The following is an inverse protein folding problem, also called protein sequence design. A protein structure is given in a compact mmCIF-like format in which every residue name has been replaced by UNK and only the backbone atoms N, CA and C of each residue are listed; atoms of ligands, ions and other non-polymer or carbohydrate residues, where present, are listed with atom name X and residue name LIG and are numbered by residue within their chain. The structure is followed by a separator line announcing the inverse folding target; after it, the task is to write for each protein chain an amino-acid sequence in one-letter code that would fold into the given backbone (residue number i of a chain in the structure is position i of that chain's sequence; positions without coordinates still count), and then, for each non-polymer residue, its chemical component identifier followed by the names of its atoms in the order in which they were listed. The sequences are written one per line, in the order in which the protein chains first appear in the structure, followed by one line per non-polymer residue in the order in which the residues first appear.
data_IF_170955394120
#
_entry.id   IF_170955394120
#
_cell.length_a   1.000
_cell.length_b   1.000
_cell.length_c   1.000
_cell.angle_alpha   90.00
_cell.angle_beta   90.00
_cell.angle_gamma   90.00
#
_symmetry.space_group_name_H-M   'P 1'
#
loop_
_entity.id
_entity.type
_entity.pdbx_description
1 polymer ?
#
# COMPACT_ATOMS: atom_id res chain seq x y z
N UNK A 1 -18.61 23.04 -6.49
CA UNK A 1 -18.84 21.64 -6.22
C UNK A 1 -19.38 21.41 -4.73
N UNK A 2 -20.80 20.00 -5.06
CA UNK A 2 -21.22 20.44 -3.48
C UNK A 2 -21.01 19.52 -2.29
N UNK A 3 -20.84 19.82 -1.18
CA UNK A 3 -19.91 19.29 -0.74
C UNK A 3 -20.73 17.85 0.12
N UNK A 4 -19.86 16.58 -0.34
CA UNK A 4 -20.53 15.44 0.22
C UNK A 4 -21.25 15.52 1.65
N UNK A 5 -21.61 15.88 2.41
CA UNK A 5 -22.21 15.53 4.04
C UNK A 5 -22.47 14.23 3.45
N UNK A 6 -21.70 13.38 4.71
CA UNK A 6 -21.92 11.75 4.29
C UNK A 6 -23.51 11.94 5.43
N UNK A 7 -24.88 10.81 5.32
CA UNK A 7 -25.87 11.23 5.83
C UNK A 7 -25.60 10.13 7.26
N UNK A 8 -25.78 10.42 8.76
CA UNK A 8 -25.58 9.51 9.77
C UNK A 8 -26.45 8.31 9.53
N UNK A 9 -27.38 8.35 8.72
CA UNK A 9 -28.17 7.02 8.37
C UNK A 9 -27.22 5.57 7.24
N UNK A 10 -26.18 6.77 6.35
CA UNK A 10 -25.27 5.85 6.10
C UNK A 10 -24.07 5.11 6.37
N UNK A 11 -23.87 6.04 7.53
CA UNK A 11 -23.21 5.07 8.28
C UNK A 11 -23.75 3.99 9.44
N UNK A 12 -22.51 3.31 9.21
CA UNK A 12 -23.08 1.82 9.86
C UNK A 12 -23.07 2.17 10.95
N UNK A 13 -24.35 1.82 11.97
CA UNK A 13 -23.85 2.47 13.44
C UNK A 13 -23.51 1.46 13.80
N UNK A 14 -22.24 1.82 14.73
CA UNK A 14 -21.03 0.73 15.14
C UNK A 14 -21.93 -0.06 16.02
N UNK A 15 -23.44 0.05 17.13
CA UNK A 15 -23.73 -0.81 17.95
C UNK A 15 -24.46 -1.84 17.11
N UNK A 16 -24.56 -1.25 15.63
CA UNK A 16 -25.24 -2.17 14.71
C UNK A 16 -24.50 -3.58 14.38
N UNK A 17 -23.19 -2.86 14.08
CA UNK A 17 -22.10 -3.76 13.64
C UNK A 17 -21.79 -4.63 14.45
N UNK A 18 -21.60 -4.40 15.85
CA UNK A 18 -21.36 -4.79 17.25
C UNK A 18 -22.28 -5.93 17.29
N UNK A 19 -23.48 -5.88 17.20
CA UNK A 19 -24.30 -6.27 17.26
C UNK A 19 -24.63 -8.13 16.44
N UNK A 20 -24.42 -7.55 15.31
CA UNK A 20 -24.02 -8.78 14.08
C UNK A 20 -22.86 -9.53 14.16
N UNK A 21 -21.60 -8.79 14.77
CA UNK A 21 -20.47 -9.83 14.80
C UNK A 21 -20.70 -10.23 16.16
N UNK A 22 -21.32 -10.07 17.23
CA UNK A 22 -21.64 -10.12 18.37
C UNK A 22 -22.47 -12.30 17.97
N UNK A 23 -23.47 -11.74 17.28
CA UNK A 23 -24.57 -12.71 16.91
C UNK A 23 -23.74 -13.75 16.11
N UNK A 24 -23.00 -13.85 14.71
CA UNK A 24 -22.12 -14.32 14.29
C UNK A 24 -21.11 -15.41 15.15
N UNK A 25 -20.34 -14.66 16.04
CA UNK A 25 -19.54 -15.04 16.74
C UNK A 25 -19.82 -16.03 17.75
N UNK A 26 -21.44 -16.22 18.30
CA UNK A 26 -22.10 -17.38 19.13
C UNK A 26 -21.89 -18.33 18.26
N UNK A 27 -22.64 -17.69 17.32
CA UNK A 27 -23.02 -18.93 16.03
C UNK A 27 -22.11 -20.08 15.54
N UNK A 28 -20.68 -19.31 15.74
CA UNK A 28 -19.93 -20.24 15.29
C UNK A 28 -18.85 -20.70 16.69
N UNK A 29 -18.96 -20.22 17.88
CA UNK A 29 -18.99 -20.82 18.91
C UNK A 29 -19.51 -22.27 19.13
N UNK A 30 -21.01 -22.03 19.24
CA UNK A 30 -21.78 -23.17 18.52
C UNK A 30 -21.25 -24.21 18.33
N UNK A 31 -20.73 -24.09 16.99
CA UNK A 31 -20.09 -25.36 16.47
C UNK A 31 -19.44 -26.13 16.92
N UNK A 32 -18.81 -25.59 17.60
CA UNK A 32 -17.11 -26.07 18.43
C UNK A 32 -17.71 -27.40 19.28
N UNK A 33 -16.88 -28.56 19.29
CA UNK A 33 -17.13 -29.72 20.27
C UNK A 33 -17.02 -28.63 21.84
N UNK A 34 -17.91 -29.56 22.86
CA UNK A 34 -18.02 -28.53 24.01
C UNK A 34 -16.90 -28.33 24.65
N UNK A 35 -15.96 -29.28 24.41
CA UNK A 35 -14.44 -29.87 25.10
C UNK A 35 -13.57 -28.67 24.44
N UNK A 36 -13.52 -27.85 23.47
CA UNK A 36 -12.95 -26.79 22.62
C UNK A 36 -13.47 -26.04 22.68
N UNK A 37 -14.89 -25.26 23.48
CA UNK A 37 -15.43 -24.12 24.06
C UNK A 37 -14.62 -23.02 24.66
N UNK A 38 -14.00 -22.43 24.34
CA UNK A 38 -13.64 -21.11 24.71
C UNK A 38 -14.64 -20.55 26.10
N UNK A 39 -14.39 -20.57 27.65
CA UNK A 39 -14.90 -19.86 28.47
C UNK A 39 -16.35 -18.27 27.85
N UNK A 40 -17.26 -18.48 28.18
CA UNK A 40 -17.76 -17.14 27.65
C UNK A 40 -17.39 -16.32 28.14
N UNK A 41 -16.95 -16.02 29.63
CA UNK A 41 -16.40 -14.73 29.55
C UNK A 41 -14.72 -14.53 29.18
N UNK A 42 -14.02 -15.44 28.60
CA UNK A 42 -12.92 -14.87 28.31
C UNK A 42 -13.22 -14.49 26.28
N UNK A 43 -14.37 -15.03 25.95
CA UNK A 43 -14.85 -14.74 24.45
C UNK A 43 -15.33 -13.39 24.69
N UNK A 44 -16.14 -12.88 25.63
CA UNK A 44 -16.78 -11.44 25.62
C UNK A 44 -15.75 -10.54 25.98
N UNK A 45 -14.21 -11.08 26.67
CA UNK A 45 -12.98 -9.85 27.07
C UNK A 45 -12.42 -9.70 25.31
N UNK A 46 -12.26 -10.63 25.01
CA UNK A 46 -11.68 -11.02 23.70
C UNK A 46 -11.91 -9.89 23.02
N UNK A 47 -13.71 -9.90 22.61
CA UNK A 47 -14.93 -9.45 21.89
C UNK A 47 -14.76 -7.99 21.95
N UNK A 48 -14.91 -7.46 23.11
CA UNK A 48 -14.87 -6.20 23.57
C UNK A 48 -13.50 -5.64 23.54
N UNK A 49 -12.58 -6.15 23.40
CA UNK A 49 -10.88 -5.65 23.37
C UNK A 49 -10.95 -5.48 22.16
N UNK A 50 -11.20 -6.39 20.93
CA UNK A 50 -11.28 -6.47 19.77
C UNK A 50 -11.97 -5.15 18.97
N UNK A 51 -12.61 -4.97 19.51
CA UNK A 51 -13.63 -3.90 20.08
C UNK A 51 -13.60 -2.03 19.80
N UNK A 52 -12.56 -2.21 21.24
CA UNK A 52 -12.00 -1.38 21.26
C UNK A 52 -10.65 -0.59 20.68
N UNK A 53 -10.25 -1.71 20.02
CA UNK A 53 -9.07 -1.81 19.46
C UNK A 53 -9.42 -1.12 18.15
N UNK A 54 -10.65 -2.00 17.14
CA UNK A 54 -10.88 -1.11 16.19
C UNK A 54 -11.45 0.33 16.06
N UNK A 55 -12.13 1.01 17.45
CA UNK A 55 -12.52 1.97 17.22
C UNK A 55 -11.00 3.26 17.52
N UNK A 56 -9.94 2.55 18.36
CA UNK A 56 -9.10 3.25 18.39
C UNK A 56 -8.41 2.83 16.83
N UNK A 57 -8.01 2.29 16.47
CA UNK A 57 -7.62 2.22 14.65
C UNK A 57 -8.33 3.59 14.10
N UNK A 58 -9.55 3.46 13.82
CA UNK A 58 -10.45 4.21 13.31
C UNK A 58 -9.75 5.28 13.16
N UNK A 59 -10.25 5.52 14.58
CA UNK A 59 -9.96 7.30 15.44
C UNK A 59 -8.52 7.92 15.03
N UNK A 60 -7.46 6.72 14.81
CA UNK A 60 -6.33 7.46 14.80
C UNK A 60 -6.43 7.39 13.04
N UNK A 61 -7.33 6.27 12.11
CA UNK A 61 -7.06 6.51 10.95
C UNK A 61 -7.36 7.91 10.45
N UNK A 62 -9.09 8.31 11.50
CA UNK A 62 -9.33 9.90 10.75
C UNK A 62 -8.37 11.08 11.20
N UNK A 63 -7.99 10.65 12.29
CA UNK A 63 -7.08 11.81 12.61
C UNK A 63 -5.67 11.63 11.60
N UNK A 64 -5.12 11.35 10.87
CA UNK A 64 -3.83 11.19 9.55
C UNK A 64 -4.79 11.65 8.75
N UNK A 65 -6.15 11.33 8.33
CA UNK A 65 -6.41 11.79 7.32
C UNK A 65 -6.78 13.41 7.23
N UNK A 66 -7.59 13.85 8.42
CA UNK A 66 -7.48 15.29 9.19
C UNK A 66 -6.15 16.46 8.73
N UNK A 67 -4.96 15.39 9.05
CA UNK A 67 -3.58 16.15 9.41
C UNK A 67 -3.24 16.06 8.16
N UNK A 68 -3.29 15.44 6.95
CA UNK A 68 -3.09 15.17 5.67
C UNK A 68 -4.10 16.26 4.79
N UNK A 69 -5.18 16.58 5.37
CA UNK A 69 -6.35 17.27 4.83
C UNK A 69 -5.61 18.84 5.36
N UNK A 70 -5.13 19.19 6.17
CA UNK A 70 -4.65 20.78 7.13
C UNK A 70 -3.65 20.59 6.37
N UNK A 71 -2.41 19.85 6.42
CA UNK A 71 -1.30 19.89 5.38
C UNK A 71 -1.52 20.40 3.90
N UNK A 72 -2.28 19.58 3.64
CA UNK A 72 -3.00 19.91 1.89
C UNK A 72 -3.24 21.45 1.93
N UNK A 73 -3.76 21.87 2.99
CA UNK A 73 -5.08 23.04 2.86
C UNK A 73 -3.69 24.32 3.00
N UNK A 74 -2.60 23.85 3.62
CA UNK A 74 -1.66 24.94 3.90
C UNK A 74 -1.16 26.14 2.95
N UNK A 75 -1.87 27.02 3.28
CA UNK A 75 -0.95 28.25 1.97
C UNK A 75 0.84 28.26 1.87
N UNK A 76 1.39 28.29 0.58
CA UNK A 76 2.75 27.95 0.52
C UNK A 76 3.07 26.67 0.95
N UNK A 77 2.97 25.92 1.63
CA UNK A 77 3.24 24.19 1.24
C UNK A 77 2.76 23.45 0.48
N UNK A 78 3.23 23.55 -0.66
CA UNK A 78 3.46 22.84 -1.64
C UNK A 78 3.31 21.39 -1.93
N UNK A 79 3.05 20.39 -3.21
CA UNK A 79 3.03 19.42 -2.64
C UNK A 79 4.04 18.65 -2.02
N UNK A 80 5.48 19.08 -2.19
CA UNK A 80 7.06 18.56 -1.47
C UNK A 80 6.50 18.41 -0.43
N UNK A 81 5.89 19.51 0.24
CA UNK A 81 5.60 19.63 2.22
C UNK A 81 4.98 18.13 2.44
N UNK A 82 3.46 18.20 1.63
CA UNK A 82 3.04 17.44 1.84
C UNK A 82 3.43 15.82 1.54
N UNK A 83 4.17 15.64 0.32
CA UNK A 83 4.72 14.00 0.73
C UNK A 83 5.78 13.97 1.70
N UNK A 84 6.31 14.95 2.07
CA UNK A 84 7.47 14.88 3.47
C UNK A 84 6.47 14.10 4.34
N UNK A 85 5.22 14.88 4.91
CA UNK A 85 4.58 14.56 5.94
C UNK A 85 4.26 13.37 5.84
N UNK A 86 3.41 13.18 4.60
CA UNK A 86 3.32 10.90 3.84
C UNK A 86 4.13 10.24 4.35
N UNK A 87 5.52 10.82 4.03
CA UNK A 87 6.42 9.89 4.20
C UNK A 87 6.95 9.74 5.75
N UNK A 88 6.76 10.73 6.83
CA UNK A 88 6.92 10.56 8.11
C UNK A 88 5.96 9.82 8.55
N UNK A 89 4.49 10.04 8.49
CA UNK A 89 3.85 8.99 9.00
C UNK A 89 3.47 7.81 8.14
N UNK A 90 4.47 6.91 7.16
CA UNK A 90 4.78 6.01 6.78
C UNK A 90 5.44 5.11 7.66
N UNK A 91 6.50 5.84 7.85
CA UNK A 91 7.65 5.43 8.70
C UNK A 91 7.32 5.58 10.50
N UNK A 92 6.30 6.24 11.06
CA UNK A 92 5.57 6.18 12.03
C UNK A 92 4.79 4.91 12.40
N UNK A 93 4.37 4.34 10.80
CA UNK A 93 3.24 2.85 11.01
C UNK A 93 3.98 2.27 10.47
N UNK A 94 5.71 2.06 10.92
CA UNK A 94 6.43 0.97 10.61
C UNK A 94 6.23 0.34 9.33
N UNK A 95 6.10 1.55 7.75
CA UNK A 95 6.35 0.86 6.86
C UNK A 95 7.43 1.60 5.89
N UNK A 96 8.09 0.72 5.37
CA UNK A 96 9.06 1.08 4.97
C UNK A 96 9.08 0.97 3.10
N UNK A 97 9.64 2.26 2.57
CA UNK A 97 9.21 2.94 1.21
C UNK A 97 10.73 2.46 0.78
N UNK A 98 10.29 1.07 -0.37
CA UNK A 98 11.42 1.12 -1.33
C UNK A 98 11.69 1.70 -2.40
N UNK A 99 13.11 1.98 -2.89
CA UNK A 99 12.87 2.91 -4.04
C UNK A 99 14.40 2.75 -4.88
N UNK A 100 15.12 1.56 -4.16
CA UNK A 100 15.68 1.15 -4.89
C UNK A 100 15.81 -0.40 -5.95
N UNK A 101 15.86 -0.40 -7.11
CA UNK A 101 15.64 -0.91 -8.21
C UNK A 101 16.37 -2.34 -7.76
N UNK A 102 17.27 -2.59 -7.11
CA UNK A 102 18.28 -3.61 -6.92
C UNK A 102 17.33 -4.64 -5.83
N UNK A 103 16.38 -4.02 -5.08
CA UNK A 103 15.33 -5.10 -4.39
C UNK A 103 14.33 -5.62 -5.42
N UNK A 104 14.63 -6.00 -6.77
CA UNK A 104 13.70 -6.46 -7.82
C UNK A 104 12.83 -6.83 -7.60
N UNK A 105 12.40 -8.12 -6.09
CA UNK A 105 11.57 -9.01 -6.16
C UNK A 105 10.51 -8.33 -5.54
N UNK A 106 10.36 -6.97 -5.19
CA UNK A 106 9.35 -5.88 -4.46
C UNK A 106 8.68 -5.61 -5.90
N UNK A 107 9.26 -5.70 -6.94
CA UNK A 107 8.84 -4.75 -7.75
C UNK A 107 8.07 -5.49 -9.35
N UNK A 108 7.23 -4.74 -9.71
CA UNK A 108 6.96 -5.29 -10.99
C UNK A 108 7.15 -4.29 -11.88
N UNK A 109 7.76 -5.02 -13.61
CA UNK A 109 8.33 -4.21 -14.81
C UNK A 109 6.96 -3.86 -15.04
N UNK A 110 6.56 -3.02 -15.77
CA UNK A 110 5.42 -2.15 -16.37
C UNK A 110 5.46 -2.37 -17.98
N UNK A 111 6.51 -1.40 -18.33
CA UNK A 111 7.22 -1.32 -19.67
C UNK A 111 8.32 -1.10 -19.70
N UNK A 112 9.01 -1.23 -21.20
CA UNK A 112 10.36 -0.64 -21.64
C UNK A 112 11.11 -1.87 -22.27
N UNK A 113 12.33 -1.54 -22.93
CA UNK A 113 12.88 -2.52 -23.36
C UNK A 113 14.49 -2.24 -22.86
N UNK A 114 15.32 -3.35 -22.74
CA UNK A 114 16.49 -3.46 -22.33
C UNK A 114 16.94 -3.61 -21.14
N UNK A 115 18.04 -3.78 -20.73
CA UNK A 115 18.54 -4.64 -19.07
C UNK A 115 18.68 -3.47 -18.53
N UNK A 116 18.33 -1.97 -18.11
CA UNK A 116 18.55 -1.45 -16.96
C UNK A 116 16.96 -1.40 -16.51
N UNK A 117 17.21 -0.80 -15.22
CA UNK A 117 15.87 -0.63 -14.45
C UNK A 117 15.70 1.09 -14.08
N UNK A 118 14.77 1.56 -14.52
CA UNK A 118 14.40 2.50 -13.67
C UNK A 118 13.06 3.06 -12.84
N UNK A 119 13.22 3.15 -11.71
CA UNK A 119 11.75 3.49 -10.69
C UNK A 119 10.88 4.52 -11.52
N UNK A 120 10.22 3.29 -11.27
CA UNK A 120 8.50 4.23 -11.55
C UNK A 120 7.26 4.98 -10.62
N UNK A 121 7.51 3.78 -9.74
CA UNK A 121 6.92 4.08 -8.45
C UNK A 121 7.48 2.88 -7.29
N UNK A 122 7.48 3.57 -5.84
CA UNK A 122 7.83 2.90 -4.82
C UNK A 122 7.61 1.56 -4.59
N UNK A 123 7.95 0.59 -3.97
CA UNK A 123 6.67 -0.83 -3.21
C UNK A 123 6.64 -0.26 -2.33
N UNK A 124 6.33 -0.50 -1.52
CA UNK A 124 5.96 -0.30 0.17
C UNK A 124 5.60 -1.92 1.01
N UNK A 125 6.58 -1.67 2.78
CA UNK A 125 6.66 -2.82 2.96
C UNK A 125 6.07 -2.75 4.43
N UNK A 126 5.42 -3.87 5.03
CA UNK A 126 5.29 -3.72 6.10
C UNK A 126 6.35 -4.18 7.25
N UNK A 127 7.48 -3.56 7.89
CA UNK A 127 8.10 -3.76 8.60
C UNK A 127 8.39 -4.84 10.03
N UNK A 128 6.72 -5.03 10.35
CA UNK A 128 6.73 -5.73 11.50
C UNK A 128 6.60 -7.23 10.90
N UNK A 129 5.91 -7.25 10.01
CA UNK A 129 6.04 -8.47 9.31
C UNK A 129 6.73 -9.18 8.02
N UNK A 130 7.48 -7.85 7.65
CA UNK A 130 8.08 -8.25 5.96
C UNK A 130 7.05 -8.28 4.70
N UNK A 131 5.80 -7.82 4.94
CA UNK A 131 4.77 -8.63 3.91
C UNK A 131 4.59 -7.25 2.70
N UNK A 132 4.73 -7.68 1.33
CA UNK A 132 4.35 -6.53 0.70
C UNK A 132 3.44 -5.92 0.83
N UNK A 133 3.03 -4.57 1.23
CA UNK A 133 1.70 -3.92 1.34
C UNK A 133 1.38 -3.89 -0.20
N UNK A 134 2.15 -3.01 -0.93
CA UNK A 134 2.06 -2.85 -2.27
C UNK A 134 3.65 -2.64 -3.30
N UNK A 135 3.36 -3.52 -3.83
CA UNK A 135 4.44 -3.69 -5.05
C UNK A 135 4.66 -2.50 -6.30
N UNK A 136 6.06 -2.11 -5.97
CA UNK A 136 6.44 -1.17 -6.86
C UNK A 136 6.39 -1.28 -7.96
N UNK A 137 7.10 -0.25 -9.22
CA UNK A 137 7.04 -0.27 -10.41
C UNK A 137 7.99 -0.13 -11.25
N UNK A 138 8.60 -0.71 -11.98
CA UNK A 138 10.10 -0.40 -12.73
C UNK A 138 10.02 -0.39 -14.32
N UNK A 139 10.64 0.48 -14.47
CA UNK A 139 10.14 0.48 -16.15
C UNK A 139 12.29 0.02 -16.73
N UNK A 140 11.62 -0.68 -18.02
CA UNK A 140 12.97 -1.40 -18.23
C UNK A 140 13.52 -0.43 -19.32
N UNK A 141 14.90 -0.06 -19.00
CA UNK A 141 15.76 1.23 -19.89
C UNK A 141 17.12 0.52 -20.83
N UNK A 142 17.39 1.08 -21.52
CA UNK A 142 18.91 0.87 -22.42
C UNK A 142 20.01 0.95 -21.39
N UNK A 143 20.58 0.22 -21.13
CA UNK A 143 21.80 0.47 -20.55
C UNK A 143 23.05 0.58 -21.50
N UNK A 144 24.25 1.76 -21.34
CA UNK A 144 25.27 1.88 -22.60
C UNK A 144 26.09 0.32 -22.54
N UNK A 145 25.94 -0.73 -21.83
CA UNK A 145 26.41 -1.81 -23.52
C UNK A 145 25.37 -2.51 -23.98
N UNK A 146 23.98 -2.23 -23.98
CA UNK A 146 23.04 -2.45 -24.92
C UNK A 146 23.11 -1.33 -26.08
N UNK A 147 23.35 -0.16 -25.97
CA UNK A 147 23.36 1.04 -26.78
C UNK A 147 24.57 0.32 -27.83
N UNK A 148 25.73 0.00 -27.45
CA UNK A 148 27.06 -0.29 -28.10
C UNK A 148 26.71 -1.51 -29.21
N UNK A 149 25.75 -2.22 -28.52
CA UNK A 149 25.30 -3.69 -29.14
C UNK A 149 24.55 -3.26 -30.30
N UNK A 150 23.29 -2.25 -30.25
CA UNK A 150 22.75 -1.70 -31.27
C UNK A 150 23.55 -1.49 -32.12
N UNK A 151 24.56 -0.29 -32.15
CA UNK A 151 25.13 0.30 -32.95
C UNK A 151 26.46 -0.61 -33.78
N UNK A 152 26.67 -2.10 -33.43
CA UNK A 152 27.11 -3.20 -34.00
C UNK A 152 26.21 -3.67 -34.92
N UNK A 153 25.42 -3.67 -35.07
CA UNK A 153 24.27 -4.19 -35.19
C UNK A 153 23.80 -3.66 -36.73
N UNK A 154 23.43 -2.30 -36.48
CA UNK A 154 23.22 -1.30 -37.41
C UNK A 154 24.45 -1.44 -39.01
N UNK A 155 25.81 -1.29 -38.31
CA UNK A 155 26.87 -1.01 -38.84
C UNK A 155 27.35 -2.54 -40.10
N UNK A 156 26.42 -3.94 -39.61
CA UNK A 156 26.82 -5.19 -39.96
C UNK A 156 25.73 -4.79 -41.11
N UNK A 157 24.76 -5.02 -41.27
CA UNK A 157 23.45 -4.26 -42.11
C UNK A 157 23.57 -3.64 -42.94
N UNK A 158 24.97 -2.79 -43.35
CA UNK A 158 24.83 -1.52 -44.88
C UNK A 158 25.60 -2.63 -45.92
N UNK A 159 24.20 -2.81 -46.99
CA UNK A 159 25.00 -3.48 -47.84
C UNK A 159 26.26 -2.87 -48.86
N UNK A 160 27.67 -3.21 -49.10
CA UNK A 160 28.53 -2.62 -49.96
C UNK A 160 28.02 -2.18 -51.33
N UNK A 161 27.75 -0.96 -51.17
CA UNK A 161 26.87 -0.03 -52.73
C UNK A 161 28.53 -0.66 -53.32
N UNK A 162 28.04 -1.41 -54.87
CA UNK A 162 29.13 -2.29 -55.60
C UNK A 162 29.79 -1.10 -56.29
N UNK A 163 31.40 -1.44 -56.34
CA UNK A 163 32.24 -1.04 -57.53
C UNK A 163 31.72 -0.74 -59.09
N UNK A 164 31.90 0.57 -59.47
CA UNK A 164 31.98 0.70 -60.87
C UNK A 164 33.27 0.72 -61.65
#
# INVERSE_FOLDING_TARGET
MKLRTLRPEELLHPAQLLARFTERAEALLAQLPQESRPAPAAVSTALRQGVLDAFRTRDEHIARLVETDLLASTPERGAKAIRRAVRSSLVDMGVRVVEEADEHELFVVVEGEGRGFELVRPAYVDQATGKLLLAGQLRRIPTPSDLSTQEQAEEADVPGGGAK
#
